data_IF_542676777166
#
_entry.id   IF_542676777166
#
_cell.length_a   1.000
_cell.length_b   1.000
_cell.length_c   1.000
_cell.angle_alpha   90.00
_cell.angle_beta   90.00
_cell.angle_gamma   90.00
#
_symmetry.space_group_name_H-M   'P 1'
#
loop_
_entity.id
_entity.type
_entity.pdbx_description
1 polymer ?
#
# COMPACT_ATOMS: atom_id res chain seq x y z
N UNK A 1 22.82 -1.98 4.56
CA UNK A 1 21.32 -1.71 4.62
C UNK A 1 20.78 -1.48 3.50
N UNK A 2 19.30 -0.89 3.71
CA UNK A 2 18.53 -1.31 2.64
C UNK A 2 18.06 0.33 2.39
N UNK A 3 18.09 0.67 1.52
CA UNK A 3 17.17 2.02 1.10
C UNK A 3 15.74 2.43 0.85
N UNK A 4 15.12 3.10 1.46
CA UNK A 4 13.75 3.57 1.16
C UNK A 4 13.81 5.08 1.03
N UNK A 5 12.62 5.64 0.34
CA UNK A 5 12.70 7.33 0.11
C UNK A 5 11.32 7.53 0.19
N UNK A 6 10.91 8.30 0.68
CA UNK A 6 9.64 9.46 0.72
C UNK A 6 10.12 10.43 -0.80
N UNK A 7 9.31 10.22 -1.72
CA UNK A 7 9.54 11.24 -2.94
C UNK A 7 8.60 11.53 -4.30
N UNK A 8 8.95 12.78 -4.77
CA UNK A 8 7.85 13.47 -5.61
C UNK A 8 6.36 13.20 -5.04
N UNK A 9 6.33 13.91 -3.35
CA UNK A 9 5.13 13.87 -2.91
C UNK A 9 4.48 15.12 -3.76
N UNK A 10 5.22 16.69 -3.73
CA UNK A 10 4.85 17.63 -3.67
C UNK A 10 5.25 18.05 -5.10
N UNK A 11 6.28 18.23 -5.81
CA UNK A 11 6.87 18.21 -7.08
C UNK A 11 7.68 17.26 -7.60
N UNK A 12 7.74 17.31 -8.85
CA UNK A 12 8.81 16.31 -9.56
C UNK A 12 10.22 16.80 -9.69
N UNK A 13 11.03 16.07 -8.51
CA UNK A 13 12.52 16.52 -8.38
C UNK A 13 13.13 15.47 -8.41
N UNK A 14 12.88 14.22 -9.48
CA UNK A 14 13.90 13.54 -9.78
C UNK A 14 13.76 12.29 -8.83
N UNK A 15 13.16 11.79 -7.54
CA UNK A 15 13.40 11.36 -6.87
C UNK A 15 12.99 10.23 -6.96
N UNK A 16 12.34 9.68 -7.86
CA UNK A 16 10.99 8.60 -8.10
C UNK A 16 12.05 7.83 -9.20
N UNK A 17 12.98 8.46 -10.02
CA UNK A 17 14.43 8.08 -10.79
C UNK A 17 15.18 7.64 -10.06
N UNK A 18 16.12 8.52 -8.94
CA UNK A 18 16.46 7.97 -8.12
C UNK A 18 16.19 6.76 -7.39
N UNK A 19 15.06 6.28 -6.76
CA UNK A 19 14.67 5.26 -6.09
C UNK A 19 15.09 3.82 -7.02
N UNK A 20 14.74 4.08 -8.26
CA UNK A 20 14.79 3.08 -9.51
C UNK A 20 16.05 2.71 -9.35
N UNK A 21 16.81 3.76 -9.75
CA UNK A 21 18.39 3.42 -10.22
C UNK A 21 19.18 3.15 -8.86
N UNK A 22 18.95 3.14 -7.61
CA UNK A 22 19.80 2.77 -6.63
C UNK A 22 18.93 1.72 -5.83
N UNK A 23 18.36 0.83 -6.29
CA UNK A 23 17.08 -0.23 -6.05
C UNK A 23 16.56 -0.46 -5.02
N UNK A 24 15.93 0.77 -4.65
CA UNK A 24 15.52 1.21 -3.38
C UNK A 24 14.76 -0.12 -3.05
N UNK A 25 14.32 -0.37 -1.75
CA UNK A 25 13.17 -1.13 -1.53
C UNK A 25 11.77 -0.98 -1.86
N UNK A 26 11.95 0.45 -1.58
CA UNK A 26 10.21 1.14 -1.81
C UNK A 26 10.59 2.42 -2.56
N UNK A 27 9.69 3.28 -2.70
CA UNK A 27 9.47 4.43 -3.06
C UNK A 27 8.28 5.18 -2.51
N UNK A 28 8.00 6.02 -1.27
CA UNK A 28 6.38 6.68 -1.22
C UNK A 28 6.08 7.58 -1.52
N UNK A 29 4.62 7.69 -1.59
CA UNK A 29 3.88 9.04 -2.30
C UNK A 29 3.92 8.88 -3.72
N UNK A 30 4.87 9.52 -4.13
CA UNK A 30 5.21 9.59 -5.82
C UNK A 30 3.66 10.01 -6.49
N UNK A 31 3.78 11.00 -5.93
CA UNK A 31 2.04 11.89 -6.63
C UNK A 31 2.69 12.54 -7.84
N UNK A 32 3.63 13.34 -7.88
CA UNK A 32 4.37 14.21 -8.81
C UNK A 32 5.25 13.20 -9.90
N UNK A 33 5.43 11.64 -9.92
CA UNK A 33 6.19 10.67 -10.72
C UNK A 33 6.17 10.66 -11.61
N UNK A 34 7.01 10.78 -12.46
CA UNK A 34 7.07 11.17 -13.79
C UNK A 34 7.11 10.04 -14.73
N UNK A 35 7.07 9.66 -16.20
CA UNK A 35 6.88 8.68 -16.71
C UNK A 35 8.38 7.65 -16.37
N UNK A 36 9.36 8.76 -16.90
CA UNK A 36 11.06 8.08 -16.64
C UNK A 36 11.23 7.31 -15.08
N UNK A 37 10.94 8.35 -14.28
CA UNK A 37 10.46 7.75 -12.94
C UNK A 37 9.53 6.26 -13.09
N UNK A 38 8.32 6.24 -13.09
CA UNK A 38 7.71 4.95 -13.16
C UNK A 38 8.23 3.90 -13.90
N UNK A 39 9.03 4.47 -15.28
CA UNK A 39 9.67 3.36 -15.74
C UNK A 39 10.89 3.14 -15.02
N UNK A 40 11.72 3.67 -14.40
CA UNK A 40 12.56 3.83 -13.34
C UNK A 40 12.06 2.47 -12.00
N UNK A 41 10.95 3.02 -11.48
CA UNK A 41 10.78 1.43 -10.05
C UNK A 41 10.52 0.38 -11.04
N UNK A 42 9.78 0.53 -12.27
CA UNK A 42 9.51 -0.80 -13.00
C UNK A 42 10.78 -2.01 -13.19
N UNK A 43 11.73 -1.10 -13.47
CA UNK A 43 12.66 -1.72 -13.99
C UNK A 43 14.26 -1.89 -12.94
N UNK A 44 13.93 -0.86 -11.84
CA UNK A 44 14.41 -1.64 -10.59
C UNK A 44 14.16 -2.60 -9.50
N UNK A 45 12.83 -2.59 -9.80
CA UNK A 45 12.38 -3.55 -8.67
C UNK A 45 11.37 -3.14 -7.69
N UNK A 46 11.49 -1.72 -7.41
CA UNK A 46 11.54 -0.69 -6.49
C UNK A 46 9.67 -0.91 -6.10
N UNK A 47 9.75 -1.12 -5.05
CA UNK A 47 7.96 -0.78 -4.65
C UNK A 47 7.44 0.29 -4.61
N UNK A 48 6.56 1.15 -5.17
CA UNK A 48 5.62 1.95 -5.25
C UNK A 48 4.58 1.75 -4.17
N UNK A 49 5.14 2.66 -3.38
CA UNK A 49 3.94 2.56 -1.78
C UNK A 49 3.53 4.06 -1.73
N UNK A 50 1.96 3.70 -2.20
CA UNK A 50 0.72 4.94 -2.23
C UNK A 50 0.18 4.95 -1.32
N UNK A 51 0.02 6.28 -0.61
CA UNK A 51 -0.30 6.95 0.83
C UNK A 51 -1.76 7.85 0.14
N UNK A 52 -2.70 7.26 -0.24
CA UNK A 52 -3.93 7.40 -0.54
C UNK A 52 -4.76 8.68 0.38
N UNK A 53 -4.69 8.00 1.61
CA UNK A 53 -5.18 8.69 3.17
C UNK A 53 -4.72 10.06 3.22
N UNK A 54 -3.23 10.42 3.15
CA UNK A 54 -2.73 11.63 3.29
C UNK A 54 -3.14 12.35 1.79
N UNK A 55 -2.87 11.96 0.89
CA UNK A 55 -3.47 12.90 -0.47
C UNK A 55 -4.97 12.97 -0.10
N UNK A 56 -5.83 12.36 0.26
CA UNK A 56 -7.04 12.29 0.85
C UNK A 56 -7.38 13.86 2.24
N UNK A 57 -6.37 13.17 3.19
CA UNK A 57 -6.55 14.35 4.30
C UNK A 57 -6.30 15.85 4.00
N UNK A 58 -4.94 16.13 3.08
CA UNK A 58 -4.97 17.04 2.62
C UNK A 58 -5.03 17.73 1.33
N UNK A 59 -6.14 17.31 0.64
CA UNK A 59 -6.51 17.45 -0.50
C UNK A 59 -5.65 18.03 -1.40
N UNK A 60 -4.79 16.79 -1.72
CA UNK A 60 -3.78 16.59 -2.39
C UNK A 60 -4.48 15.78 -4.20
N UNK A 61 -3.67 16.02 -5.05
CA UNK A 61 -3.70 14.58 -5.73
C UNK A 61 -3.47 13.75 -5.71
N UNK A 62 -3.78 12.30 -6.67
CA UNK A 62 -3.65 11.01 -6.00
C UNK A 62 -2.41 10.64 -7.38
N UNK A 63 -1.70 9.88 -6.78
CA UNK A 63 -0.74 8.95 -7.48
C UNK A 63 -1.30 8.36 -8.81
N UNK A 64 -0.07 7.75 -10.36
CA UNK A 64 -0.15 7.71 -11.24
C UNK A 64 -0.64 5.75 -10.99
N UNK A 65 -1.28 5.12 -10.05
CA UNK A 65 -1.24 3.95 -9.90
C UNK A 65 -1.39 2.87 -10.83
N UNK A 66 -2.46 3.30 -11.33
CA UNK A 66 -2.54 2.30 -13.34
C UNK A 66 -1.10 2.17 -13.92
N UNK A 67 -0.72 3.51 -14.41
CA UNK A 67 0.16 3.76 -14.97
C UNK A 67 1.86 2.89 -14.43
N UNK A 68 1.98 2.82 -13.39
CA UNK A 68 2.80 2.22 -12.76
C UNK A 68 2.53 0.29 -12.45
N UNK A 69 1.45 0.24 -12.59
CA UNK A 69 0.94 -1.24 -12.63
C UNK A 69 1.41 -1.82 -14.36
N UNK A 70 0.98 -1.10 -15.09
CA UNK A 70 0.82 -1.09 -16.06
C UNK A 70 2.23 -1.16 -16.74
N UNK A 71 3.53 -0.39 -16.30
CA UNK A 71 4.47 -0.43 -16.19
C UNK A 71 5.19 -1.73 -15.92
N UNK A 72 4.70 -2.32 -14.81
CA UNK A 72 5.05 -3.70 -14.03
C UNK A 72 6.12 -3.28 -13.02
N UNK A 73 5.66 -2.01 -12.14
CA UNK A 73 6.03 -2.16 -10.88
C UNK A 73 4.89 -2.21 -9.91
N UNK A 74 5.62 -2.88 -9.04
CA UNK A 74 4.69 -3.57 -7.81
C UNK A 74 4.21 -2.26 -6.82
N UNK A 75 3.16 -2.30 -6.59
CA UNK A 75 2.02 -0.90 -6.12
C UNK A 75 1.65 -1.82 -4.21
N UNK A 76 2.19 -0.89 -3.63
CA UNK A 76 1.73 -1.57 -2.36
C UNK A 76 0.95 0.33 -2.06
N UNK A 77 0.28 -0.39 -0.36
CA UNK A 77 -0.92 0.72 -0.07
C UNK A 77 -0.38 0.93 1.44
N UNK A 78 -0.41 2.20 1.87
CA UNK A 78 -0.09 1.82 3.68
C UNK A 78 -1.27 3.34 3.99
N UNK A 79 -1.24 3.11 5.55
CA UNK A 79 -1.79 4.82 5.80
C UNK A 79 -0.94 6.07 5.82
N UNK A 80 -0.14 6.10 6.53
CA UNK A 80 1.08 6.75 6.62
C UNK A 80 0.58 7.81 7.53
N UNK A 81 0.25 6.94 8.54
CA UNK A 81 -0.04 7.45 10.31
C UNK A 81 1.31 8.42 10.67
N UNK A 82 0.56 9.34 10.63
CA UNK A 82 1.33 10.79 11.62
C UNK A 82 0.53 12.05 11.48
N UNK A 83 0.88 12.38 12.64
CA UNK A 83 0.01 13.89 13.31
C UNK A 83 0.22 14.76 11.91
N UNK A 84 0.88 14.76 11.45
CA UNK A 84 0.89 16.05 10.35
C UNK A 84 -0.23 16.27 8.79
N UNK A 85 -0.01 15.08 8.83
CA UNK A 85 -0.45 14.69 7.29
C UNK A 85 -1.57 13.68 7.18
N UNK A 86 -1.77 12.57 8.15
CA UNK A 86 -2.53 11.53 8.24
C UNK A 86 -2.75 10.81 9.58
N UNK A 87 -3.46 11.12 10.32
CA UNK A 87 -4.03 11.34 12.20
C UNK A 87 -4.65 9.82 11.90
N UNK A 88 -4.93 8.68 11.34
CA UNK A 88 -5.89 8.00 11.29
C UNK A 88 -4.95 6.58 10.87
N UNK A 89 -5.50 5.73 11.64
CA UNK A 89 -4.95 4.50 11.61
C UNK A 89 -5.95 3.24 10.71
N UNK A 90 -6.73 3.94 10.46
CA UNK A 90 -8.16 2.88 9.43
C UNK A 90 -7.49 2.59 8.13
N UNK A 91 -6.74 1.83 8.46
CA UNK A 91 -5.71 0.48 6.98
C UNK A 91 -7.49 0.42 5.89
N UNK A 92 -8.75 0.00 6.64
CA UNK A 92 -9.70 0.20 5.69
C UNK A 92 -9.91 1.31 4.75
N UNK A 93 -10.18 2.25 5.51
CA UNK A 93 -10.54 3.42 4.88
C UNK A 93 -9.21 4.01 3.74
N UNK A 94 -8.17 3.83 3.99
CA UNK A 94 -6.89 3.79 2.83
C UNK A 94 -7.29 2.38 1.97
N UNK A 95 -7.46 1.47 2.02
CA UNK A 95 -7.76 0.59 0.59
C UNK A 95 -9.34 1.04 0.00
N UNK A 96 -10.37 1.35 0.72
CA UNK A 96 -11.60 2.03 0.04
C UNK A 96 -10.89 3.38 -0.81
N UNK A 97 -10.18 3.81 -0.30
CA UNK A 97 -9.83 5.39 -1.00
C UNK A 97 -8.50 4.90 -1.98
N UNK A 98 -7.93 3.71 -2.01
CA UNK A 98 -7.37 3.12 -3.36
C UNK A 98 -7.62 2.53 -4.37
N UNK A 99 -8.93 1.80 -3.97
CA UNK A 99 -9.80 1.64 -5.09
C UNK A 99 -10.58 2.62 -5.97
N UNK A 100 -10.77 3.91 -5.19
CA UNK A 100 -11.87 5.01 -5.95
C UNK A 100 -11.32 6.04 -6.77
N UNK A 101 -9.47 6.17 -6.45
CA UNK A 101 -8.88 7.63 -6.75
C UNK A 101 -7.43 7.11 -7.06
N UNK A 102 -7.39 5.55 -7.00
CA UNK A 102 -6.28 5.13 -7.75
C UNK A 102 -6.36 4.44 -9.23
N UNK A 103 -8.15 3.77 -8.90
CA UNK A 103 -8.75 3.19 -9.54
C UNK A 103 -8.30 1.24 -9.47
N UNK A 104 -7.78 0.75 -8.41
CA UNK A 104 -7.34 -0.47 -8.16
C UNK A 104 -8.57 -0.99 -8.33
N UNK A 105 -8.57 -2.60 -8.65
CA UNK A 105 -9.83 -3.36 -7.98
C UNK A 105 -9.29 -3.90 -6.80
N UNK A 106 -10.67 -4.51 -6.08
CA UNK A 106 -10.28 -5.16 -4.77
C UNK A 106 -9.26 -5.89 -4.59
N UNK A 107 -8.83 -7.13 -5.50
CA UNK A 107 -8.11 -8.00 -5.68
C UNK A 107 -6.73 -7.12 -5.55
N UNK A 108 -6.57 -6.32 -6.43
CA UNK A 108 -5.39 -5.28 -6.56
C UNK A 108 -4.93 -4.70 -5.07
N UNK A 109 -6.08 -3.84 -4.74
CA UNK A 109 -5.75 -3.50 -3.57
C UNK A 109 -5.38 -4.48 -2.45
N UNK A 110 -6.15 -5.51 -2.01
CA UNK A 110 -6.00 -6.88 -1.69
C UNK A 110 -4.07 -7.19 -1.49
N UNK A 111 -3.65 -7.21 -2.29
CA UNK A 111 -2.41 -7.68 -2.92
C UNK A 111 -1.87 -6.34 -2.43
N UNK A 112 -1.66 -5.20 -2.77
CA UNK A 112 -1.44 -3.47 -2.48
C UNK A 112 -1.22 -4.16 -0.79
N UNK A 113 -2.14 -3.81 0.09
CA UNK A 113 -1.85 -3.61 1.33
C UNK A 113 -0.97 -5.17 1.87
N UNK A 114 -0.58 -6.34 1.38
CA UNK A 114 -0.48 -7.75 1.65
C UNK A 114 1.08 -7.92 1.45
N UNK A 115 0.80 -8.77 0.20
CA UNK A 115 1.95 -9.05 -0.43
C UNK A 115 3.09 -8.24 -0.60
N UNK A 116 2.34 -6.99 -1.38
CA UNK A 116 3.62 -5.76 -2.11
C UNK A 116 3.98 -5.21 -1.06
N UNK A 117 2.84 -4.89 0.26
CA UNK A 117 3.16 -4.16 1.70
C UNK A 117 4.29 -4.74 2.07
N UNK A 118 4.66 -6.57 2.36
CA UNK A 118 4.98 -7.21 3.07
C UNK A 118 6.84 -6.88 2.61
N UNK A 119 6.27 -7.02 1.25
CA UNK A 119 7.65 -6.74 0.25
C UNK A 119 8.23 -5.06 0.51
N UNK A 120 8.01 -4.43 0.64
CA UNK A 120 7.92 -2.87 0.62
C UNK A 120 8.91 -3.19 2.21
N UNK A 121 8.74 -4.04 3.04
CA UNK A 121 9.32 -3.49 4.51
C UNK A 121 10.20 -5.00 4.53
N UNK A 122 10.62 -5.66 3.48
CA UNK A 122 11.69 -6.77 3.13
C UNK A 122 11.38 -7.86 4.35
N UNK A 123 9.90 -8.27 4.34
CA UNK A 123 8.86 -9.30 5.24
C UNK A 123 8.37 -10.28 3.87
N UNK A 124 8.02 -10.12 2.82
CA UNK A 124 7.80 -11.32 2.21
C UNK A 124 7.72 -12.69 1.93
N UNK A 125 9.01 -12.74 2.37
CA UNK A 125 9.53 -14.56 3.04
C UNK A 125 8.89 -15.18 3.89
N UNK A 126 8.22 -14.08 4.91
CA UNK A 126 7.55 -14.01 6.21
C UNK A 126 6.06 -13.97 6.40
N UNK A 127 5.49 -12.77 5.91
CA UNK A 127 4.10 -11.93 5.48
C UNK A 127 3.84 -12.19 4.45
N UNK A 128 2.46 -11.52 4.37
CA UNK A 128 1.74 -10.67 3.51
C UNK A 128 0.84 -11.97 2.91
N UNK A 129 1.00 -13.28 3.13
CA UNK A 129 0.39 -14.23 2.66
C UNK A 129 0.26 -15.60 2.98
N UNK A 130 -0.99 -16.19 3.19
CA UNK A 130 -1.43 -17.62 3.88
C UNK A 130 -0.76 -18.59 2.80
N UNK A 131 0.56 -19.01 3.60
CA UNK A 131 0.80 -20.22 2.90
C UNK A 131 1.84 -20.77 3.94
N UNK A 132 2.19 -21.99 3.96
CA UNK A 132 3.09 -22.88 5.06
C UNK A 132 4.37 -22.31 5.15
N UNK A 133 4.39 -22.40 6.45
CA UNK A 133 5.93 -21.86 6.80
C UNK A 133 5.85 -20.56 7.06
N UNK A 134 5.17 -19.32 6.62
CA UNK A 134 4.63 -18.27 6.74
C UNK A 134 4.42 -18.06 8.44
N UNK A 135 4.32 -16.88 8.98
CA UNK A 135 4.00 -16.69 10.22
C UNK A 135 2.40 -16.48 10.07
N UNK A 136 1.22 -17.07 10.52
CA UNK A 136 0.15 -16.84 10.99
C UNK A 136 -0.36 -15.47 11.37
N UNK A 137 -0.42 -14.18 10.52
CA UNK A 137 -0.53 -13.26 10.30
C UNK A 137 -1.83 -12.70 9.96
N UNK A 138 -3.42 -12.86 10.18
CA UNK A 138 -4.34 -12.92 9.97
C UNK A 138 -5.60 -11.82 10.18
N UNK A 139 -6.38 -11.81 9.35
CA UNK A 139 -7.48 -11.08 9.59
C UNK A 139 -8.93 -11.80 9.03
N UNK A 140 -9.88 -11.98 9.95
CA UNK A 140 -11.04 -12.95 9.24
C UNK A 140 -11.75 -11.52 9.43
N UNK A 141 -12.93 -11.27 8.40
CA UNK A 141 -13.33 -10.61 8.14
C UNK A 141 -15.05 -10.77 8.60
N UNK A 142 -15.87 -9.43 8.86
CA UNK A 142 -17.27 -9.67 8.66
C UNK A 142 -18.11 -9.31 7.42
N UNK A 143 -18.05 -9.70 6.78
CA UNK A 143 -18.13 -9.86 5.34
C UNK A 143 -18.32 -10.75 4.59
N UNK A 144 -19.51 -11.08 3.80
CA UNK A 144 -19.51 -11.92 2.71
C UNK A 144 -19.14 -12.50 1.69
N UNK A 145 -18.33 -11.54 1.19
CA UNK A 145 -17.03 -11.87 0.09
C UNK A 145 -16.46 -10.08 0.02
N UNK A 146 -15.76 -10.46 -1.12
CA UNK A 146 -13.89 -9.21 -0.64
C UNK A 146 -14.71 -8.00 -1.38
N UNK A 147 -15.65 -8.00 -2.05
CA UNK A 147 -16.45 -6.18 -2.49
C UNK A 147 -17.18 -5.87 -1.30
N UNK A 148 -17.50 -6.31 -0.67
CA UNK A 148 -18.25 -6.36 0.61
C UNK A 148 -17.21 -5.47 1.59
N UNK A 149 -16.23 -5.28 1.26
CA UNK A 149 -15.05 -4.65 2.46
C UNK A 149 -14.47 -3.84 1.82
N UNK A 150 -14.86 -3.75 0.26
CA UNK A 150 -15.12 -2.20 -0.43
C UNK A 150 -15.75 -1.50 -0.44
N UNK A 151 -16.81 -2.32 -0.88
CA UNK A 151 -18.37 -1.34 -0.47
C UNK A 151 -18.96 -0.70 0.92
N UNK A 152 -18.02 -0.90 1.52
CA UNK A 152 -18.63 -0.64 3.47
C UNK A 152 -17.55 0.26 3.67
N UNK A 153 -17.50 1.76 3.46
CA UNK A 153 -17.43 2.55 3.55
C UNK A 153 -16.99 3.33 5.01
N UNK A 154 -15.54 3.45 5.45
CA UNK A 154 -15.35 4.41 7.00
C UNK A 154 -15.22 3.11 8.17
N UNK A 155 -16.20 2.09 7.90
CA UNK A 155 -16.65 0.68 8.77
C UNK A 155 -15.07 -0.38 9.00
N UNK A 156 -14.87 -0.52 10.09
CA UNK A 156 -14.06 -1.62 10.75
C UNK A 156 -14.61 -3.16 10.99
N UNK A 157 -14.34 -3.92 9.64
CA UNK A 157 -14.86 -5.56 8.94
C UNK A 157 -14.54 -6.09 9.72
N UNK A 158 -13.13 -5.81 10.45
CA UNK A 158 -12.02 -6.68 11.42
C UNK A 158 -13.03 -7.54 12.46
N UNK A 159 -13.78 -8.97 12.00
CA UNK A 159 -13.91 -9.23 13.05
C UNK A 159 -12.93 -10.17 13.99
N UNK A 160 -11.94 -10.86 13.57
CA UNK A 160 -10.90 -11.68 14.39
C UNK A 160 -9.65 -11.61 13.80
N UNK A 161 -8.62 -10.79 14.78
CA UNK A 161 -7.65 -10.59 14.74
C UNK A 161 -6.48 -11.66 14.84
N UNK A 162 -5.25 -12.45 13.92
CA UNK A 162 -4.69 -13.22 14.95
C UNK A 162 -3.32 -12.57 14.51
N UNK A 163 -2.43 -12.74 15.55
CA UNK A 163 -1.01 -12.18 15.41
C UNK A 163 -0.39 -13.74 15.73
N UNK A 164 0.59 -13.63 15.19
CA UNK A 164 1.66 -14.75 15.36
C UNK A 164 1.02 -16.43 15.71
N UNK A 165 0.14 -16.47 15.04
CA UNK A 165 -1.14 -17.60 15.41
C UNK A 165 -1.91 -17.40 16.64
N UNK A 166 -2.09 -16.77 17.21
CA UNK A 166 -2.66 -15.89 18.69
C UNK A 166 -3.56 -14.64 17.98
N UNK A 167 -5.04 -14.62 18.66
CA UNK A 167 -6.36 -14.31 18.93
C UNK A 167 -5.61 -13.22 19.37
N UNK A 168 -5.59 -11.62 19.03
CA UNK A 168 -5.12 -10.62 19.44
C UNK A 168 -6.21 -9.61 19.89
N UNK A 169 -7.45 -9.87 19.10
CA UNK A 169 -8.70 -9.19 19.23
C UNK A 169 -9.87 -10.09 18.53
N UNK A 170 -10.70 -9.71 19.30
CA UNK A 170 -12.60 -9.99 18.26
C UNK A 170 -12.99 -9.13 18.70
N UNK A 171 -13.72 -8.45 17.27
CA UNK A 171 -14.94 -7.35 17.36
C UNK A 171 -16.35 -8.04 17.47
N UNK A 172 -17.17 -7.74 18.70
CA UNK A 172 -18.62 -8.14 18.13
C UNK A 172 -19.55 -6.99 17.47
#
# INVERSE_FOLDING_TARGET
LKVKIHTDEIDAIGGTELAGALPAVSAEHLIAATDRGIAALAKGGTVAVLLPATSFYLGKPYARARDMIAAGAPVAVASDFNPGSCPSLNLQLAMNLACWNYHLTPEETLTAVTLNAAAAICRADRLGSLEVGKQADLVIWDAPNLDYIFYRFGQNLAKTVIKQGVVATTNR
#
